data_IF_111499546994
#
_entry.id   IF_111499546994
#
_cell.length_a   1.000
_cell.length_b   1.000
_cell.length_c   1.000
_cell.angle_alpha   90.00
_cell.angle_beta   90.00
_cell.angle_gamma   90.00
#
_symmetry.space_group_name_H-M   'P 1'
#
loop_
_entity.id
_entity.type
_entity.pdbx_description
1 polymer ?
#
# COMPACT_ATOMS: atom_id res chain seq x y z
N UNK A 1 -18.75 -23.24 12.93
CA UNK A 1 -17.94 -23.74 11.96
C UNK A 1 -17.37 -23.22 11.14
N UNK A 2 -15.89 -23.76 10.81
CA UNK A 2 -15.34 -22.47 9.92
C UNK A 2 -15.95 -23.21 8.42
N UNK A 3 -16.55 -22.43 7.46
CA UNK A 3 -16.88 -23.35 6.37
C UNK A 3 -16.08 -22.94 5.33
N UNK A 4 -15.85 -23.83 4.51
CA UNK A 4 -14.79 -23.45 3.43
C UNK A 4 -15.60 -23.86 2.41
N UNK A 5 -15.67 -23.07 1.42
CA UNK A 5 -16.09 -22.53 0.15
C UNK A 5 -15.20 -23.50 -1.22
N UNK A 6 -15.18 -24.11 -1.81
CA UNK A 6 -14.72 -24.87 -3.21
C UNK A 6 -14.98 -23.83 -4.10
N UNK A 7 -14.12 -23.36 -5.01
CA UNK A 7 -14.36 -22.44 -6.16
C UNK A 7 -13.22 -22.98 -7.25
N UNK A 8 -13.60 -22.91 -8.24
CA UNK A 8 -12.85 -23.49 -9.35
C UNK A 8 -12.06 -22.17 -10.08
N UNK A 9 -10.81 -21.54 -10.25
CA UNK A 9 -10.32 -20.55 -11.22
C UNK A 9 -10.14 -21.18 -12.69
N UNK A 10 -10.43 -20.11 -13.37
CA UNK A 10 -9.44 -20.51 -14.78
C UNK A 10 -8.10 -19.52 -14.86
N UNK A 11 -7.04 -20.22 -14.95
CA UNK A 11 -5.67 -19.17 -15.11
C UNK A 11 -4.69 -19.59 -15.99
N UNK A 12 -3.64 -18.94 -16.33
CA UNK A 12 -2.70 -19.14 -17.43
C UNK A 12 -1.76 -20.73 -17.20
N UNK A 13 -1.13 -21.71 -17.91
CA UNK A 13 -1.01 -22.60 -17.81
C UNK A 13 0.71 -22.09 -16.52
N UNK A 14 1.35 -20.90 -17.59
CA UNK A 14 2.83 -20.90 -17.22
C UNK A 14 2.13 -20.32 -15.59
N UNK A 15 1.45 -19.48 -15.40
CA UNK A 15 1.06 -18.90 -13.92
C UNK A 15 0.48 -20.19 -12.90
N UNK A 16 -0.05 -21.31 -13.35
CA UNK A 16 -0.14 -22.36 -12.71
C UNK A 16 0.94 -23.14 -12.27
N UNK A 17 1.69 -23.24 -12.92
CA UNK A 17 3.13 -23.55 -12.95
C UNK A 17 3.91 -23.25 -11.92
N UNK A 18 4.03 -21.64 -11.97
CA UNK A 18 5.10 -21.03 -10.78
C UNK A 18 3.93 -21.01 -9.64
N UNK A 19 2.46 -20.62 -9.50
CA UNK A 19 1.99 -21.40 -8.10
C UNK A 19 2.80 -22.51 -7.45
N UNK A 20 2.76 -23.51 -8.64
CA UNK A 20 2.76 -24.84 -8.25
C UNK A 20 4.27 -24.97 -7.24
N UNK A 21 4.98 -24.42 -8.48
CA UNK A 21 6.41 -24.10 -7.60
C UNK A 21 6.50 -23.42 -6.51
N UNK A 22 6.14 -22.35 -6.07
CA UNK A 22 6.40 -21.61 -4.84
C UNK A 22 5.33 -22.15 -3.70
N UNK A 23 4.32 -22.97 -4.01
CA UNK A 23 3.36 -23.78 -2.96
C UNK A 23 4.37 -24.71 -2.54
N UNK A 24 5.27 -25.47 -2.95
CA UNK A 24 6.07 -26.44 -2.97
C UNK A 24 7.55 -25.86 -2.14
N UNK A 25 8.06 -24.70 -2.64
CA UNK A 25 9.13 -24.14 -2.16
C UNK A 25 8.79 -23.58 -0.47
N UNK A 26 7.52 -23.44 -0.51
CA UNK A 26 7.16 -22.59 0.94
C UNK A 26 6.25 -23.84 1.91
N UNK A 27 6.39 -24.80 1.10
CA UNK A 27 5.97 -26.23 1.94
C UNK A 27 3.97 -25.70 2.76
N UNK A 28 3.68 -25.46 1.45
CA UNK A 28 2.71 -24.77 1.70
C UNK A 28 1.23 -25.64 0.73
N UNK A 29 -0.23 -25.68 0.82
CA UNK A 29 -0.84 -26.30 -0.21
C UNK A 29 -1.14 -25.03 -1.34
N UNK A 30 -1.25 -25.18 -2.65
CA UNK A 30 -1.62 -24.53 -3.29
C UNK A 30 -3.43 -24.26 -2.90
N UNK A 31 -3.68 -23.90 -2.22
CA UNK A 31 -5.32 -23.56 -1.89
C UNK A 31 -4.98 -22.54 -0.74
N UNK A 32 -4.15 -22.96 0.17
CA UNK A 32 -3.04 -21.91 1.10
C UNK A 32 -2.48 -21.06 1.05
N UNK A 33 -1.85 -20.91 -0.29
CA UNK A 33 -0.97 -20.23 -1.23
C UNK A 33 -2.10 -18.77 -1.59
N UNK A 34 -2.94 -19.23 -2.36
CA UNK A 34 -3.96 -18.72 -2.62
C UNK A 34 -4.68 -17.87 -1.84
N UNK A 35 -5.30 -18.06 -0.67
CA UNK A 35 -5.88 -17.50 0.65
C UNK A 35 -4.92 -16.43 0.94
N UNK A 36 -3.36 -16.82 1.09
CA UNK A 36 -2.77 -15.72 1.66
C UNK A 36 -2.47 -14.66 0.84
N UNK A 37 -2.07 -15.19 -0.34
CA UNK A 37 -2.50 -14.14 -1.40
C UNK A 37 -3.47 -13.36 -1.65
N UNK A 38 -4.33 -13.73 -1.56
CA UNK A 38 -6.03 -12.80 -1.66
C UNK A 38 -6.11 -12.01 -0.01
N UNK A 39 -5.55 -12.63 0.69
CA UNK A 39 -5.73 -11.66 1.95
C UNK A 39 -4.92 -11.09 1.88
N UNK A 40 -3.48 -10.84 1.36
CA UNK A 40 -2.48 -10.00 1.63
C UNK A 40 -2.79 -9.01 0.51
N UNK A 41 -3.61 -9.40 -0.76
CA UNK A 41 -3.87 -8.34 -2.13
C UNK A 41 -4.89 -7.40 -1.42
N UNK A 42 -6.02 -7.68 -0.76
CA UNK A 42 -7.35 -7.28 0.05
C UNK A 42 -6.64 -6.15 1.04
N UNK A 43 -6.18 -6.58 2.15
CA UNK A 43 -5.57 -5.82 2.90
C UNK A 43 -4.51 -4.64 2.56
N UNK A 44 -3.71 -4.86 1.02
CA UNK A 44 -3.16 -3.56 0.51
C UNK A 44 -4.03 -2.67 -0.24
N UNK A 45 -5.26 -3.08 -1.06
CA UNK A 45 -6.07 -2.67 -1.48
C UNK A 45 -6.81 -1.46 -0.42
N UNK A 46 -6.85 -1.94 0.73
CA UNK A 46 -7.77 -1.42 1.82
C UNK A 46 -6.51 -0.34 1.79
N UNK A 47 -5.19 -0.35 2.63
CA UNK A 47 -4.39 0.78 2.52
C UNK A 47 -4.40 1.56 1.65
N UNK A 48 -4.39 1.60 0.65
CA UNK A 48 -4.27 2.24 -0.91
C UNK A 48 -5.92 3.23 -0.88
N UNK A 49 -6.70 2.45 -0.64
CA UNK A 49 -7.87 3.40 -0.09
C UNK A 49 -8.21 4.16 1.16
N UNK A 50 -7.52 3.73 2.06
CA UNK A 50 -7.56 4.62 2.74
C UNK A 50 -6.15 5.73 2.90
N UNK A 51 -5.33 5.51 2.33
CA UNK A 51 -4.04 6.80 1.91
C UNK A 51 -4.61 7.98 0.98
N UNK A 52 -5.66 6.96 -0.14
CA UNK A 52 -6.27 7.91 -1.07
C UNK A 52 -7.41 8.85 -0.23
N UNK A 53 -8.25 8.13 0.83
CA UNK A 53 -9.29 9.14 1.10
C UNK A 53 -8.23 10.26 2.25
N UNK A 54 -7.20 9.61 2.72
CA UNK A 54 -6.71 11.26 3.52
C UNK A 54 -6.00 12.07 2.83
N UNK A 55 -5.23 11.68 1.37
CA UNK A 55 -4.89 12.63 0.39
C UNK A 55 -6.44 13.57 -0.10
N UNK A 56 -7.23 12.91 -0.08
CA UNK A 56 -8.84 13.44 0.09
C UNK A 56 -8.91 14.95 0.31
N UNK A 57 -9.18 14.22 1.67
CA UNK A 57 -9.11 15.09 2.82
C UNK A 57 -8.56 16.72 3.21
N UNK A 58 -7.38 16.25 2.70
CA UNK A 58 -6.27 17.11 2.46
C UNK A 58 -5.69 17.61 1.03
N UNK A 59 -6.69 17.75 -0.07
CA UNK A 59 -6.42 17.86 -0.86
C UNK A 59 -7.04 19.79 -1.43
N UNK A 60 -7.84 20.07 -0.07
CA UNK A 60 -8.06 21.70 0.22
C UNK A 60 -6.63 22.49 -0.69
N UNK A 61 -7.59 23.44 -1.30
CA UNK A 61 -5.86 24.70 -1.71
C UNK A 61 -5.79 25.47 0.00
N UNK A 62 -4.25 25.57 0.22
CA UNK A 62 -4.42 25.86 1.67
C UNK A 62 -4.98 27.06 1.36
N UNK A 63 -5.19 27.80 2.87
CA UNK A 63 -6.06 28.99 2.68
C UNK A 63 -4.77 30.34 2.66
N UNK A 64 -5.18 31.50 2.73
CA UNK A 64 -4.55 32.67 2.93
C UNK A 64 -3.39 32.89 4.32
N UNK A 65 -4.01 32.18 5.08
CA UNK A 65 -3.35 32.51 6.44
C UNK A 65 -2.35 31.11 6.40
N UNK A 66 -2.49 29.73 6.19
CA UNK A 66 -1.82 28.66 6.00
C UNK A 66 -0.79 28.96 4.55
N UNK A 67 -1.17 29.55 3.72
CA UNK A 67 -0.29 30.14 2.93
C UNK A 67 1.05 31.23 3.42
N UNK A 68 1.00 31.99 4.04
CA UNK A 68 1.70 32.76 5.09
C UNK A 68 2.46 32.07 6.15
N UNK A 69 1.53 31.42 6.30
CA UNK A 69 2.25 30.64 8.06
C UNK A 69 3.37 29.27 6.81
N UNK A 70 3.49 29.06 5.92
CA UNK A 70 4.41 27.88 5.38
C UNK A 70 5.28 29.09 4.55
N UNK A 71 4.74 30.27 4.10
CA UNK A 71 6.30 30.44 3.37
C UNK A 71 7.08 31.30 4.63
N UNK A 72 6.96 31.79 5.51
CA UNK A 72 7.40 32.03 7.14
C UNK A 72 8.14 30.68 7.41
N UNK A 73 7.44 29.96 7.39
CA UNK A 73 8.44 28.42 7.87
C UNK A 73 9.63 28.20 6.97
N UNK A 74 8.78 28.38 5.43
CA UNK A 74 9.86 28.07 4.72
C UNK A 74 11.45 29.03 5.04
N UNK A 75 11.02 30.11 5.18
CA UNK A 75 12.09 31.07 5.08
C UNK A 75 12.89 31.23 6.60
N UNK A 76 12.56 30.72 7.69
CA UNK A 76 13.23 30.58 8.81
C UNK A 76 13.97 29.08 8.46
N UNK A 77 13.14 27.81 8.22
CA UNK A 77 14.24 26.63 7.76
C UNK A 77 15.50 27.11 6.56
N UNK A 78 15.50 27.74 5.68
CA UNK A 78 16.41 28.28 4.99
C UNK A 78 17.22 28.71 5.47
N UNK A 79 17.64 29.77 6.49
CA UNK A 79 18.06 30.55 7.23
C UNK A 79 18.92 30.01 8.12
N UNK A 80 18.34 28.60 8.76
CA UNK A 80 18.75 27.36 9.69
C UNK A 80 19.76 26.85 9.05
N UNK A 81 19.27 25.95 7.86
CA UNK A 81 20.25 24.93 6.40
C UNK A 81 21.29 25.86 6.16
N UNK A 82 21.69 27.17 6.00
CA UNK A 82 22.44 27.38 5.57
C UNK A 82 23.57 28.22 6.57
N UNK A 83 23.00 27.86 7.72
CA UNK A 83 24.08 27.88 9.35
C UNK A 83 24.57 26.58 9.76
N UNK A 84 24.11 25.71 9.28
CA UNK A 84 24.93 24.12 9.40
C UNK A 84 26.13 24.23 8.84
N UNK A 85 27.02 24.11 9.20
CA UNK A 85 28.25 23.80 8.42
C UNK A 85 28.29 22.11 8.57
N UNK A 86 28.14 21.58 7.54
CA UNK A 86 28.75 20.06 7.04
C UNK A 86 30.05 19.33 7.64
#
# INVERSE_FOLDING_TARGET
>A
MATSVKTAISMKKELFKEVNKLAHELHVSRSRLFVMAVQDFIKKKESQNLLSQINNAFSDQPDSEEIKIQSNMRKKQAKKIEREPW
#
